data_IF_598611812744
#
_entry.id   IF_598611812744
#
_cell.length_a   1.000
_cell.length_b   1.000
_cell.length_c   1.000
_cell.angle_alpha   90.00
_cell.angle_beta   90.00
_cell.angle_gamma   90.00
#
_symmetry.space_group_name_H-M   'P 1'
#
loop_
_entity.id
_entity.type
_entity.pdbx_description
1 polymer ?
#
# COMPACT_ATOMS: atom_id res chain seq x y z
N UNK A 1 -11.67 -14.46 15.39
CA UNK A 1 -10.71 -14.08 14.73
C UNK A 1 -10.58 -14.09 13.30
N UNK A 2 -11.02 -13.18 12.67
CA UNK A 2 -11.11 -12.93 11.44
C UNK A 2 -9.79 -13.20 10.41
N UNK A 3 -9.96 -13.17 9.32
CA UNK A 3 -8.63 -13.57 8.50
C UNK A 3 -7.64 -12.33 8.30
N UNK A 4 -6.79 -12.16 7.87
CA UNK A 4 -6.31 -10.86 6.92
C UNK A 4 -6.10 -11.03 5.77
N UNK A 5 -6.42 -10.22 4.67
CA UNK A 5 -6.43 -10.68 3.38
C UNK A 5 -5.00 -9.44 2.61
N UNK A 6 -3.63 -10.05 2.22
CA UNK A 6 -2.97 -9.07 1.67
C UNK A 6 -3.08 -9.61 0.56
N UNK A 7 -2.64 -8.74 -0.11
CA UNK A 7 -2.32 -9.17 -2.30
C UNK A 7 -1.20 -8.13 -2.48
N UNK A 8 -0.69 -8.75 -2.78
CA UNK A 8 0.60 -7.71 -4.01
C UNK A 8 0.74 -8.16 -5.19
N UNK A 9 1.15 -7.45 -6.29
CA UNK A 9 0.96 -7.23 -7.75
C UNK A 9 1.99 -6.28 -7.87
N UNK A 10 2.90 -7.45 -8.88
CA UNK A 10 4.22 -6.10 -9.17
C UNK A 10 4.65 -6.62 -10.65
N UNK A 11 4.85 -5.48 -11.24
CA UNK A 11 5.13 -5.86 -12.61
C UNK A 11 6.62 -5.07 -13.32
N UNK A 12 7.20 -5.28 -14.01
CA UNK A 12 8.54 -4.74 -14.23
C UNK A 12 9.69 -4.57 -13.25
N UNK A 13 10.99 -4.13 -13.10
CA UNK A 13 11.94 -4.15 -12.43
C UNK A 13 12.61 -3.61 -11.19
N UNK A 14 12.71 -3.88 -10.38
CA UNK A 14 13.34 -3.54 -8.84
C UNK A 14 12.36 -3.06 -8.21
N UNK A 15 11.12 -3.30 -8.08
CA UNK A 15 9.50 -2.78 -7.51
C UNK A 15 10.15 -3.88 -5.93
N UNK A 16 9.56 -3.12 -5.16
CA UNK A 16 9.50 -3.58 -3.70
C UNK A 16 8.07 -3.13 -2.91
N UNK A 17 7.36 -4.18 -2.39
CA UNK A 17 6.49 -3.74 -1.44
C UNK A 17 6.28 -5.03 -0.37
N UNK A 18 5.85 -4.18 0.82
CA UNK A 18 5.94 -4.93 2.27
C UNK A 18 4.18 -4.29 2.51
N UNK A 19 3.52 -5.53 2.72
CA UNK A 19 2.24 -5.59 3.87
C UNK A 19 2.76 -6.42 4.65
N UNK A 20 2.00 -5.62 6.10
CA UNK A 20 2.25 -6.07 7.03
C UNK A 20 0.85 -5.53 8.03
N UNK A 21 -0.07 -6.37 8.45
CA UNK A 21 -1.11 -6.31 8.96
C UNK A 21 -1.07 -7.08 10.43
N UNK A 22 -1.80 -6.09 11.12
CA UNK A 22 -2.18 -6.41 12.86
C UNK A 22 -3.69 -6.47 13.27
N UNK A 23 -4.26 -7.04 13.74
CA UNK A 23 -5.22 -7.59 14.10
C UNK A 23 -6.23 -8.50 13.27
N UNK A 24 -7.55 -8.12 12.59
CA UNK A 24 -8.49 -9.42 12.52
C UNK A 24 -9.28 -8.57 11.05
N UNK A 25 -9.65 -9.02 9.87
CA UNK A 25 -10.46 -8.43 8.99
C UNK A 25 -9.84 -7.34 8.14
N UNK A 26 -8.70 -7.29 8.42
CA UNK A 26 -7.54 -6.35 7.35
C UNK A 26 -7.54 -6.93 5.93
N UNK A 27 -8.11 -5.82 5.13
CA UNK A 27 -7.92 -6.09 3.35
C UNK A 27 -6.67 -4.66 3.07
N UNK A 28 -5.63 -5.64 2.12
CA UNK A 28 -4.35 -5.47 1.73
C UNK A 28 -4.02 -5.30 0.56
N UNK A 29 -4.17 -4.14 -0.27
CA UNK A 29 -3.44 -4.35 -1.91
C UNK A 29 -2.98 -3.68 -2.25
N UNK A 30 -1.93 -4.13 -2.93
CA UNK A 30 -0.78 -3.47 -3.64
C UNK A 30 -0.20 -3.79 -4.93
N UNK A 31 -0.52 -2.70 -5.98
CA UNK A 31 0.11 -3.25 -7.22
C UNK A 31 0.92 -2.22 -7.70
N UNK A 32 1.77 -2.56 -8.07
CA UNK A 32 2.91 -1.77 -9.24
C UNK A 32 3.46 -2.07 -10.13
N UNK A 33 3.11 -1.19 -11.22
CA UNK A 33 3.52 -1.18 -12.56
C UNK A 33 4.53 -0.20 -13.13
N UNK A 34 6.19 -0.72 -13.39
CA UNK A 34 6.64 0.26 -13.25
C UNK A 34 7.96 -0.73 -12.83
N UNK A 35 9.44 0.49 -12.90
CA UNK A 35 10.84 0.36 -12.28
C UNK A 35 10.77 0.86 -10.40
N UNK A 36 11.82 0.22 -10.34
CA UNK A 36 12.19 0.99 -8.65
C UNK A 36 11.38 1.56 -7.92
N UNK A 37 9.69 0.83 -7.81
CA UNK A 37 8.40 1.16 -6.97
C UNK A 37 8.99 0.60 -5.20
N UNK A 38 8.61 1.62 -4.36
CA UNK A 38 8.59 1.14 -3.43
C UNK A 38 7.27 1.32 -2.39
N UNK A 39 6.64 0.22 -2.20
CA UNK A 39 4.87 0.24 -1.41
C UNK A 39 5.17 -0.09 0.10
N UNK A 40 5.17 0.52 0.88
CA UNK A 40 4.82 -0.12 2.47
C UNK A 40 3.44 0.27 3.14
N UNK A 41 2.57 -1.03 3.21
CA UNK A 41 1.70 -0.89 3.60
C UNK A 41 1.49 -1.34 5.48
N UNK A 42 1.10 -0.70 6.67
CA UNK A 42 1.11 -1.05 7.70
C UNK A 42 -0.51 -0.76 8.31
N UNK A 43 -1.16 -1.84 8.46
CA UNK A 43 -2.63 -2.09 9.00
C UNK A 43 -2.71 -2.48 10.80
N UNK A 44 -2.49 -1.56 11.39
CA UNK A 44 -3.09 -2.03 12.73
C UNK A 44 -4.31 -2.13 13.54
N UNK A 45 -4.97 -2.69 13.40
CA UNK A 45 -6.84 -2.90 14.13
C UNK A 45 -7.90 -4.08 13.58
N UNK A 46 -8.65 -3.39 13.63
CA UNK A 46 -9.75 -4.31 12.81
C UNK A 46 -10.83 -3.88 11.60
N UNK A 47 -10.64 -4.11 10.57
CA UNK A 47 -11.67 -4.24 9.76
C UNK A 47 -11.01 -3.00 8.60
N UNK A 48 -10.44 -2.88 8.52
CA UNK A 48 -9.49 -1.87 7.16
C UNK A 48 -9.57 -2.76 6.05
N UNK A 49 -9.40 -1.21 4.94
CA UNK A 49 -9.22 -1.76 3.64
C UNK A 49 -8.24 -1.04 2.85
N UNK A 50 -7.37 -1.08 2.33
CA UNK A 50 -6.12 -0.11 1.74
C UNK A 50 -5.80 -1.24 0.55
N UNK A 51 -5.68 -0.16 -0.73
CA UNK A 51 -4.92 0.03 -2.04
C UNK A 51 -3.89 0.59 -1.89
N UNK A 52 -2.95 0.45 -2.96
CA UNK A 52 -1.78 0.95 -3.50
C UNK A 52 -1.53 0.64 -5.17
N UNK A 53 -1.95 1.93 -5.87
CA UNK A 53 -1.79 1.56 -6.87
C UNK A 53 -0.89 2.23 -7.35
N UNK A 54 0.85 1.86 -7.64
CA UNK A 54 2.01 3.24 -7.97
C UNK A 54 2.27 2.43 -9.54
N UNK A 55 2.25 2.90 -10.65
CA UNK A 55 3.16 3.41 -12.07
C UNK A 55 4.04 4.49 -11.98
N UNK A 56 4.71 3.88 -12.90
CA UNK A 56 6.26 4.78 -13.23
C UNK A 56 7.66 3.98 -13.02
N UNK A 57 8.35 5.03 -12.84
CA UNK A 57 9.34 4.73 -12.33
C UNK A 57 10.38 5.68 -11.17
N UNK A 58 11.14 4.77 -10.28
CA UNK A 58 10.72 5.80 -8.47
C UNK A 58 9.99 6.58 -8.17
N UNK A 59 9.27 5.36 -7.40
CA UNK A 59 8.54 5.90 -6.76
C UNK A 59 8.01 5.16 -5.45
N UNK A 60 7.49 5.92 -4.67
CA UNK A 60 7.73 5.44 -3.24
C UNK A 60 6.18 5.65 -2.24
N UNK A 61 5.73 5.03 -1.59
CA UNK A 61 4.14 4.85 -1.28
C UNK A 61 4.51 4.17 0.39
N UNK A 62 3.78 4.75 1.07
CA UNK A 62 3.78 4.68 2.80
C UNK A 62 2.33 4.63 2.99
N UNK A 63 1.70 4.02 3.33
CA UNK A 63 0.46 3.43 4.19
C UNK A 63 0.49 3.15 5.71
N UNK A 64 -0.08 4.09 6.47
CA UNK A 64 -0.51 3.45 7.98
C UNK A 64 -1.84 3.68 8.34
N UNK A 65 -2.42 2.53 8.51
CA UNK A 65 -3.91 2.81 9.69
C UNK A 65 -3.38 2.08 10.42
N UNK A 66 -4.15 2.99 11.12
CA UNK A 66 -4.02 2.69 13.02
C UNK A 66 -5.66 3.11 13.30
N UNK A 67 -6.11 1.94 14.97
CA UNK A 67 -7.32 2.52 14.98
C UNK A 67 -8.47 1.13 14.98
N UNK A 68 -9.47 1.55 15.24
CA UNK A 68 -10.77 0.80 14.86
C UNK A 68 -12.09 0.73 14.06
N UNK A 69 -12.62 0.26 12.97
CA UNK A 69 -14.09 0.32 12.14
C UNK A 69 -13.02 0.28 10.73
N UNK A 70 -13.93 0.13 10.21
CA UNK A 70 -14.16 0.21 8.76
C UNK A 70 -13.50 1.58 8.12
N UNK A 71 -12.16 1.39 7.54
CA UNK A 71 -11.39 2.49 6.66
C UNK A 71 -11.14 1.83 5.62
N UNK A 72 -11.29 2.35 4.29
CA UNK A 72 -10.93 2.17 3.40
C UNK A 72 -9.79 3.12 2.59
N UNK A 73 -8.51 2.83 2.48
CA UNK A 73 -7.92 4.17 1.88
C UNK A 73 -7.29 3.54 0.05
N UNK A 74 -7.25 4.15 -0.73
CA UNK A 74 -6.71 3.99 -1.94
C UNK A 74 -5.54 5.01 -2.42
N UNK A 75 -4.87 4.94 -2.70
CA UNK A 75 -3.45 5.62 -2.76
C UNK A 75 -3.01 5.48 -4.17
N UNK A 76 -3.25 6.14 -5.08
CA UNK A 76 -2.85 6.14 -6.92
C UNK A 76 -1.56 7.21 -6.71
N UNK A 77 -0.48 6.43 -7.34
CA UNK A 77 0.77 7.31 -7.76
C UNK A 77 1.19 6.84 -8.82
N UNK A 78 1.52 8.11 -9.49
CA UNK A 78 1.72 7.76 -10.99
C UNK A 78 3.06 8.90 -11.26
N UNK A 79 3.96 8.08 -11.34
CA UNK A 79 5.72 8.69 -11.22
C UNK A 79 6.20 8.39 -12.92
N UNK A 80 5.24 10.09 -13.49
CA UNK A 80 5.78 10.12 -15.01
C UNK A 80 7.47 10.37 -15.30
N UNK A 81 7.88 11.25 -14.73
CA UNK A 81 9.08 12.26 -14.60
C UNK A 81 10.53 11.64 -14.47
N UNK A 82 10.91 10.26 -13.79
CA UNK A 82 11.55 10.05 -12.72
C UNK A 82 12.16 10.71 -11.52
N UNK A 83 11.10 11.54 -11.40
CA UNK A 83 11.36 12.41 -9.87
C UNK A 83 10.69 11.28 -8.89
N UNK A 84 10.89 10.59 -7.82
CA UNK A 84 10.27 10.45 -6.82
C UNK A 84 9.12 10.78 -6.39
N UNK A 85 7.90 10.77 -6.63
CA UNK A 85 6.76 10.85 -5.94
C UNK A 85 6.22 10.17 -4.84
N UNK A 86 6.88 10.34 -3.61
CA UNK A 86 6.25 9.47 -2.38
C UNK A 86 4.94 10.57 -1.71
N UNK A 87 3.87 9.36 -1.07
CA UNK A 87 2.91 9.36 -0.91
C UNK A 87 2.84 8.48 0.24
N UNK A 88 3.11 9.63 1.41
CA UNK A 88 2.62 9.21 3.08
C UNK A 88 1.31 9.46 3.60
N UNK A 89 0.75 8.22 3.64
CA UNK A 89 -0.90 8.21 4.39
C UNK A 89 -0.85 7.91 5.71
N UNK A 90 -1.50 8.50 6.59
CA UNK A 90 -1.44 7.75 8.16
C UNK A 90 -2.91 8.47 8.62
N UNK A 91 -3.51 7.21 8.91
CA UNK A 91 -4.62 7.51 9.18
C UNK A 91 -5.15 6.99 10.41
N UNK A 92 -5.64 7.81 11.73
CA UNK A 92 -5.75 7.88 13.40
C UNK A 92 -6.73 7.54 13.68
#
# INVERSE_FOLDING_TARGET
>A
MGPNLASVYQSGYGNQASVTQKGAFNIGLVSQQGNHLDATLEQDGHEFEAAINQAGINGQVQVLQSGSGYRAITVDQISRSGVGATATIVTR
#
